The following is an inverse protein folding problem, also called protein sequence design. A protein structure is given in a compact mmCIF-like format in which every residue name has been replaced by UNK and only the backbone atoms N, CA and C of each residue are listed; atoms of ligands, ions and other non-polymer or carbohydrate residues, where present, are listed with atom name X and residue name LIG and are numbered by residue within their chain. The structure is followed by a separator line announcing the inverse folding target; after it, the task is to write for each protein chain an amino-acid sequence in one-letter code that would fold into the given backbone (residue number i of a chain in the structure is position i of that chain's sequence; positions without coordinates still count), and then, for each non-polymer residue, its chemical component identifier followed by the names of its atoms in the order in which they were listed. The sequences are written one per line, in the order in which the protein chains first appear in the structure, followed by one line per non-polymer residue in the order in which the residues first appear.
data_IF_219232180290
#
_entry.id   IF_219232180290
#
_cell.length_a   1.000
_cell.length_b   1.000
_cell.length_c   1.000
_cell.angle_alpha   90.00
_cell.angle_beta   90.00
_cell.angle_gamma   90.00
#
_symmetry.space_group_name_H-M   'P 1'
#
loop_
_entity.id
_entity.type
_entity.pdbx_description
1 polymer ?
#
# COMPACT_ATOMS: atom_id res chain seq x y z
N UNK A 1 4.33 4.72 -20.47
CA UNK A 1 3.55 3.63 -19.37
C UNK A 1 4.93 2.85 -18.98
N UNK A 2 4.51 3.13 -17.15
CA UNK A 2 5.09 1.88 -16.63
C UNK A 2 4.23 0.76 -16.36
N UNK A 3 4.84 -0.42 -17.08
CA UNK A 3 4.09 -1.31 -17.22
C UNK A 3 4.16 -1.99 -15.84
N UNK A 4 3.00 -3.01 -15.36
CA UNK A 4 2.74 -3.54 -14.23
C UNK A 4 3.97 -4.43 -14.32
N UNK A 5 4.54 -5.12 -15.32
CA UNK A 5 5.94 -5.66 -15.95
C UNK A 5 6.74 -5.15 -15.30
N UNK A 6 6.64 -3.69 -15.52
CA UNK A 6 8.36 -3.03 -15.17
C UNK A 6 8.10 -2.54 -13.81
N UNK A 7 7.41 -2.63 -13.03
CA UNK A 7 6.74 -2.47 -11.65
C UNK A 7 7.32 -3.60 -10.75
N UNK A 8 7.05 -4.59 -11.49
CA UNK A 8 7.20 -5.97 -10.61
C UNK A 8 8.68 -7.01 -10.41
N UNK A 9 9.46 -6.25 -12.28
CA UNK A 9 10.71 -6.05 -12.22
C UNK A 9 11.49 -5.24 -11.60
N UNK A 10 11.29 -4.24 -10.87
CA UNK A 10 12.23 -3.25 -9.89
C UNK A 10 12.39 -4.19 -8.86
N UNK A 11 13.52 -4.76 -8.48
CA UNK A 11 13.52 -5.78 -7.71
C UNK A 11 13.63 -4.14 -6.39
N UNK A 12 12.33 -4.81 -5.63
CA UNK A 12 12.12 -4.59 -4.85
C UNK A 12 13.07 -5.53 -3.69
N UNK A 13 14.21 -4.46 -3.39
CA UNK A 13 15.13 -5.50 -2.90
C UNK A 13 15.27 -6.92 -2.35
N UNK A 14 15.50 -8.24 -3.29
CA UNK A 14 15.45 -9.21 -2.90
C UNK A 14 16.05 -9.51 -1.54
N UNK A 15 16.41 -8.38 -0.56
CA UNK A 15 16.33 -8.73 0.83
C UNK A 15 15.43 -9.24 1.49
N UNK A 16 15.62 -10.29 1.61
CA UNK A 16 14.92 -11.19 2.94
C UNK A 16 15.19 -9.89 4.43
N UNK A 17 14.36 -9.61 4.80
CA UNK A 17 14.74 -8.22 5.97
C UNK A 17 13.93 -9.23 7.45
N UNK A 18 14.87 -9.03 8.23
CA UNK A 18 14.15 -9.53 9.82
C UNK A 18 14.22 -8.34 10.71
N UNK A 19 12.75 -8.20 10.85
CA UNK A 19 13.04 -6.92 12.23
C UNK A 19 12.74 -7.91 13.51
N UNK A 20 14.33 -7.59 13.78
CA UNK A 20 14.60 -8.50 14.86
C UNK A 20 13.67 -7.88 16.08
N UNK A 21 13.53 -8.31 17.38
CA UNK A 21 13.22 -8.29 18.83
C UNK A 21 14.08 -6.63 19.14
N UNK A 22 15.26 -6.62 19.03
CA UNK A 22 15.69 -5.52 19.41
C UNK A 22 15.52 -4.10 18.58
N UNK A 23 15.43 -4.55 17.28
CA UNK A 23 14.45 -3.44 16.03
C UNK A 23 13.05 -2.79 16.72
N UNK A 24 12.57 -3.63 16.94
CA UNK A 24 11.12 -3.65 17.89
C UNK A 24 11.14 -3.08 18.82
N UNK A 25 11.82 -2.86 19.99
CA UNK A 25 12.24 -2.19 21.44
C UNK A 25 12.27 -0.70 20.78
N UNK A 26 13.37 -0.51 19.77
CA UNK A 26 13.54 1.23 19.80
C UNK A 26 12.44 1.64 18.92
N UNK A 27 11.72 1.04 19.00
CA UNK A 27 10.51 2.35 18.16
C UNK A 27 9.24 1.96 19.09
N UNK A 28 9.09 3.07 19.95
CA UNK A 28 7.68 2.72 20.80
C UNK A 28 6.42 2.39 20.30
N UNK A 29 6.21 2.56 18.78
CA UNK A 29 4.87 1.82 18.67
C UNK A 29 4.60 0.56 18.36
N UNK A 30 5.79 -0.05 18.65
CA UNK A 30 6.37 -1.66 18.32
C UNK A 30 6.36 -2.42 20.00
N UNK A 31 6.90 -1.41 21.27
CA UNK A 31 7.00 -1.98 22.35
C UNK A 31 6.22 -3.42 23.06
N UNK A 32 4.96 -3.58 22.80
CA UNK A 32 4.23 -4.50 22.59
C UNK A 32 4.00 -5.58 22.04
N UNK A 33 4.59 -5.39 20.70
CA UNK A 33 4.99 -6.43 19.35
C UNK A 33 6.20 -7.58 19.96
N UNK A 34 5.94 -8.53 20.02
CA UNK A 34 7.13 -9.02 20.83
C UNK A 34 7.39 -10.33 19.53
N UNK A 35 7.15 -10.14 18.22
CA UNK A 35 7.66 -11.30 17.39
C UNK A 35 8.73 -10.74 15.84
N UNK A 36 9.14 -11.68 15.99
CA UNK A 36 10.19 -11.51 15.27
C UNK A 36 9.63 -11.34 13.66
N UNK A 37 10.01 -10.59 12.84
CA UNK A 37 8.93 -10.48 11.46
C UNK A 37 9.67 -10.67 10.14
N UNK A 38 9.57 -12.00 9.67
CA UNK A 38 10.45 -12.17 8.07
C UNK A 38 9.78 -11.48 6.79
N UNK A 39 10.33 -10.56 6.07
CA UNK A 39 10.08 -10.66 4.78
C UNK A 39 10.39 -11.50 3.75
N UNK A 40 9.64 -12.18 3.21
CA UNK A 40 9.71 -12.89 1.43
C UNK A 40 9.14 -12.17 0.77
N UNK A 41 9.72 -11.98 -0.33
CA UNK A 41 9.36 -11.34 -1.15
C UNK A 41 8.94 -12.43 -2.43
N UNK A 42 7.89 -12.65 -3.20
CA UNK A 42 7.38 -13.46 -4.41
C UNK A 42 9.26 -13.44 -6.05
N UNK A 43 9.01 -14.07 -6.98
CA UNK A 43 9.63 -13.73 -8.14
C UNK A 43 9.00 -12.57 -8.79
N UNK A 44 7.83 -12.04 -8.63
CA UNK A 44 7.57 -10.68 -9.19
C UNK A 44 7.52 -9.46 -7.91
N UNK A 45 8.51 -9.82 -6.64
CA UNK A 45 8.81 -8.79 -6.19
C UNK A 45 8.14 -8.20 -5.08
N UNK A 46 6.67 -8.93 -4.53
CA UNK A 46 5.78 -8.66 -3.80
C UNK A 46 5.77 -9.53 -2.77
N UNK A 47 5.62 -8.95 -1.15
CA UNK A 47 5.41 -9.54 0.01
C UNK A 47 4.41 -10.32 -0.33
N UNK A 48 4.97 -11.51 -0.79
CA UNK A 48 3.89 -12.71 -1.17
C UNK A 48 4.52 -14.05 -1.44
N UNK A 49 3.46 -14.88 -1.12
CA UNK A 49 3.86 -16.31 -1.69
C UNK A 49 3.52 -16.36 -3.51
N UNK A 50 4.31 -16.77 -4.42
CA UNK A 50 3.84 -17.60 -5.65
C UNK A 50 2.70 -17.54 -6.07
N UNK A 51 2.41 -16.05 -7.08
CA UNK A 51 1.48 -16.44 -7.37
C UNK A 51 0.76 -17.70 -8.19
N UNK A 52 -0.26 -17.94 -8.19
CA UNK A 52 -1.32 -18.88 -8.54
C UNK A 52 -1.27 -18.80 -10.50
N UNK A 53 -0.81 -20.19 -11.35
CA UNK A 53 -0.88 -19.69 -12.84
C UNK A 53 -2.51 -19.28 -13.26
N UNK A 54 -3.45 -19.73 -12.39
CA UNK A 54 -4.69 -19.07 -12.44
C UNK A 54 -5.31 -17.70 -11.99
N UNK A 55 -5.43 -16.55 -12.52
CA UNK A 55 -5.22 -15.68 -11.38
C UNK A 55 -7.32 -14.89 -11.95
N UNK A 56 -8.21 -15.78 -12.33
CA UNK A 56 -9.51 -15.54 -12.64
C UNK A 56 -10.34 -15.13 -11.30
N UNK A 57 -9.67 -16.34 -10.60
CA UNK A 57 -10.88 -16.14 -8.81
C UNK A 57 -10.56 -15.49 -7.71
N UNK A 58 -9.35 -14.61 -8.18
CA UNK A 58 -7.88 -14.29 -7.05
C UNK A 58 -8.82 -13.02 -6.43
N UNK A 59 -8.45 -12.48 -5.69
CA UNK A 59 -8.35 -11.05 -5.32
C UNK A 59 -7.26 -9.87 -5.02
N UNK A 60 -7.18 -9.33 -5.72
CA UNK A 60 -6.13 -8.49 -5.80
C UNK A 60 -6.18 -7.10 -5.05
N UNK A 61 -5.22 -6.99 -3.82
CA UNK A 61 -5.11 -6.07 -2.65
C UNK A 61 -3.77 -5.12 -2.95
N UNK A 62 -4.32 -3.92 -3.16
CA UNK A 62 -3.84 -2.71 -3.91
C UNK A 62 -3.50 -1.85 -2.53
N UNK A 63 -2.11 -1.44 -2.74
CA UNK A 63 -1.94 -0.23 -1.67
C UNK A 63 -0.67 0.37 -1.16
N UNK A 64 -0.52 0.79 -0.31
CA UNK A 64 1.15 1.02 0.43
C UNK A 64 1.69 0.42 1.34
N UNK A 65 2.70 0.64 2.13
CA UNK A 65 3.58 0.01 3.13
C UNK A 65 2.54 -0.83 4.02
N UNK A 66 1.20 -0.31 4.34
CA UNK A 66 0.43 -0.92 5.52
C UNK A 66 -0.65 -2.42 4.55
N UNK A 67 -0.24 -2.16 3.24
CA UNK A 67 -0.76 -3.15 2.31
C UNK A 67 0.34 -4.51 2.13
N UNK A 68 1.62 -3.57 2.20
CA UNK A 68 3.19 -4.61 2.45
C UNK A 68 2.94 -5.52 3.83
N UNK A 69 2.39 -4.75 4.81
CA UNK A 69 2.10 -5.20 5.93
C UNK A 69 3.54 -4.93 6.96
N UNK A 70 4.39 -3.64 6.55
CA UNK A 70 5.52 -3.29 7.30
C UNK A 70 5.28 -3.55 8.85
N UNK A 71 6.29 -4.38 9.54
CA UNK A 71 5.81 -3.96 11.23
C UNK A 71 5.17 -5.28 11.63
N UNK A 72 4.47 -6.11 10.40
CA UNK A 72 3.39 -7.38 10.93
C UNK A 72 4.15 -8.43 10.45
N UNK A 73 3.38 -9.78 11.36
CA UNK A 73 3.77 -11.23 10.80
C UNK A 73 3.21 -11.18 9.21
N UNK A 74 3.97 -12.12 8.26
CA UNK A 74 2.69 -12.11 7.02
C UNK A 74 1.70 -12.51 7.16
N UNK A 75 0.95 -13.48 8.05
CA UNK A 75 -0.05 -13.92 8.46
C UNK A 75 -1.09 -13.19 8.84
N UNK A 76 -0.66 -11.84 9.07
CA UNK A 76 -0.91 -11.42 9.87
C UNK A 76 -1.61 -9.89 9.28
N UNK A 77 -0.92 -9.96 8.20
CA UNK A 77 -1.48 -8.58 7.06
C UNK A 77 -2.99 -8.95 6.64
N UNK A 78 -3.55 -7.37 6.01
CA UNK A 78 -4.53 -8.14 5.92
C UNK A 78 -4.73 -8.69 4.52
N UNK A 79 -4.07 -8.44 3.84
CA UNK A 79 -4.61 -9.05 2.37
C UNK A 79 -4.99 -10.85 2.74
N UNK A 80 -3.98 -11.93 4.00
CA UNK A 80 -4.03 -12.73 4.74
C UNK A 80 -5.06 -13.17 5.43
N UNK A 81 -5.19 -12.20 5.93
CA UNK A 81 -6.72 -12.24 6.71
C UNK A 81 -7.58 -12.12 5.99
N UNK A 82 -7.93 -11.36 4.81
CA UNK A 82 -8.57 -11.41 3.97
C UNK A 82 -8.72 -12.38 3.43
N UNK A 83 -7.57 -13.21 2.77
CA UNK A 83 -7.73 -14.22 2.58
C UNK A 83 -8.27 -15.37 3.28
N UNK A 84 -7.80 -15.67 4.16
CA UNK A 84 -8.66 -16.75 5.50
C UNK A 84 -10.23 -16.56 5.66
N UNK A 85 -10.60 -15.17 5.85
CA UNK A 85 -11.89 -15.01 5.80
C UNK A 85 -12.89 -15.30 4.89
N UNK A 86 -12.18 -15.09 3.45
CA UNK A 86 -13.17 -15.39 2.09
C UNK A 86 -12.96 -17.01 1.45
N UNK A 87 -12.05 -17.49 1.96
CA UNK A 87 -11.45 -18.50 1.66
C UNK A 87 -11.08 -18.44 -0.32
N UNK A 88 -10.62 -17.18 -0.55
CA UNK A 88 -10.11 -16.73 -1.96
C UNK A 88 -8.57 -16.68 -1.46
N UNK A 89 -7.99 -16.94 -2.44
CA UNK A 89 -6.34 -16.11 -2.30
C UNK A 89 -6.51 -14.83 -3.13
N UNK A 90 -5.95 -14.31 -1.90
CA UNK A 90 -5.59 -12.59 -2.26
C UNK A 90 -4.05 -12.17 -2.78
N UNK A 91 -3.90 -11.69 -3.88
CA UNK A 91 -2.80 -11.34 -3.75
C UNK A 91 -2.32 -9.70 -3.57
N UNK A 92 -1.08 -10.03 -2.39
CA UNK A 92 -0.58 -8.83 -2.15
C UNK A 92 0.67 -8.03 -3.04
N UNK A 93 -0.42 -6.58 -3.43
CA UNK A 93 0.40 -5.68 -4.23
C UNK A 93 0.65 -4.48 -3.60
N UNK A 94 0.95 -4.87 -2.24
CA UNK A 94 1.68 -3.80 -1.55
C UNK A 94 3.18 -3.00 -2.46
N UNK A 95 3.08 -2.02 -1.82
CA UNK A 95 4.58 -0.75 -2.19
C UNK A 95 4.24 0.18 -1.37
N UNK A 96 5.69 -0.45 -0.87
CA UNK A 96 5.91 0.28 0.26
C UNK A 96 6.44 2.24 0.13
N UNK A 97 5.85 3.13 0.52
CA UNK A 97 5.91 4.59 0.44
C UNK A 97 5.42 4.86 -0.59
N UNK A 98 4.32 4.24 -2.18
CA UNK A 98 4.02 4.72 -2.60
C UNK A 98 2.60 5.58 -2.79
N UNK A 99 2.21 6.37 -3.79
CA UNK A 99 0.97 7.66 -3.86
C UNK A 99 -0.28 6.67 -4.34
N UNK A 100 -1.07 7.88 -3.74
CA UNK A 100 -2.44 7.22 -4.12
C UNK A 100 -2.35 7.30 -6.12
N UNK A 101 -1.43 7.80 -6.35
CA UNK A 101 -1.27 7.99 -8.12
C UNK A 101 -0.97 6.60 -8.77
N UNK A 102 0.23 6.34 -7.72
CA UNK A 102 0.55 5.07 -8.40
C UNK A 102 -0.52 3.86 -7.94
N UNK A 103 -0.95 3.82 -6.61
CA UNK A 103 -1.83 2.67 -6.44
C UNK A 103 -3.10 2.74 -8.06
N UNK A 104 -3.72 3.83 -8.09
CA UNK A 104 -4.72 4.13 -9.19
C UNK A 104 -3.70 3.55 -10.55
N UNK A 105 -3.01 4.15 -10.78
CA UNK A 105 -1.82 3.62 -12.26
C UNK A 105 -1.72 1.97 -11.99
N UNK A 106 -1.04 1.38 -10.73
CA UNK A 106 -1.51 -0.37 -10.83
C UNK A 106 -3.02 -1.14 -10.99
N UNK A 107 -4.00 -0.07 -10.46
CA UNK A 107 -5.20 -0.75 -10.57
C UNK A 107 -5.64 -0.82 -11.95
N UNK A 108 -5.09 0.04 -12.40
CA UNK A 108 -5.56 0.43 -14.43
C UNK A 108 -4.86 -0.34 -14.68
N UNK A 109 -3.68 -1.05 -14.23
CA UNK A 109 -2.71 -1.79 -14.72
C UNK A 109 -3.68 -3.54 -15.41
N UNK A 110 -3.46 -4.07 -13.61
CA UNK A 110 -4.34 -4.81 -13.25
C UNK A 110 -5.57 -5.23 -13.98
N UNK A 111 -6.42 -4.21 -14.40
CA UNK A 111 -7.56 -4.07 -14.97
C UNK A 111 -7.16 -4.41 -16.25
N UNK A 112 -6.60 -3.66 -17.16
CA UNK A 112 -6.29 -4.07 -18.48
C UNK A 112 -5.66 -5.51 -18.86
N UNK A 113 -5.05 -5.64 -17.58
CA UNK A 113 -4.23 -7.19 -17.91
C UNK A 113 -4.82 -8.03 -17.60
N UNK A 114 -5.45 -8.46 -16.41
CA UNK A 114 -5.86 -9.22 -15.94
C UNK A 114 -7.46 -9.66 -15.90
N UNK A 115 -7.87 -8.36 -15.82
CA UNK A 115 -9.30 -8.55 -16.14
C UNK A 115 -10.07 -9.10 -14.76
N UNK A 116 -9.25 -8.60 -13.36
CA UNK A 116 -9.76 -8.94 -12.48
C UNK A 116 -11.51 -9.05 -12.22
N UNK A 117 -11.96 -9.87 -11.49
CA UNK A 117 -13.42 -9.97 -10.73
C UNK A 117 -13.27 -8.86 -9.47
N UNK A 118 -12.53 -9.05 -8.67
CA UNK A 118 -12.33 -8.10 -7.79
C UNK A 118 -10.96 -7.73 -7.11
N UNK A 119 -11.21 -6.05 -7.03
CA UNK A 119 -9.88 -5.68 -6.14
C UNK A 119 -10.42 -4.96 -4.97
N UNK A 120 -9.48 -4.67 -4.25
CA UNK A 120 -9.33 -4.01 -2.80
C UNK A 120 -8.32 -2.72 -2.59
N UNK A 121 -8.42 -1.87 -3.01
CA UNK A 121 -7.80 -1.00 -2.87
C UNK A 121 -7.86 -0.11 -1.63
N UNK A 122 -6.43 -0.40 -1.23
CA UNK A 122 -6.09 0.40 0.53
C UNK A 122 -5.30 1.62 -0.18
N UNK A 123 -5.95 2.80 -0.20
CA UNK A 123 -5.55 3.79 -0.22
C UNK A 123 -4.63 4.48 0.79
N UNK A 124 -3.32 5.51 0.09
CA UNK A 124 -2.51 5.91 1.46
C UNK A 124 -3.01 7.40 1.93
N UNK A 125 -2.01 7.66 2.58
CA UNK A 125 -2.19 9.16 2.67
C UNK A 125 -1.93 10.15 1.63
N UNK A 126 -2.62 11.04 1.61
CA UNK A 126 -3.64 12.31 0.91
C UNK A 126 -2.38 13.00 0.22
N UNK A 127 -1.30 13.20 1.55
CA UNK A 127 -0.20 14.56 0.62
C UNK A 127 0.88 13.05 -0.31
N UNK A 128 1.20 11.87 -0.35
CA UNK A 128 1.69 11.44 -1.25
C UNK A 128 0.91 11.52 -2.54
N UNK A 129 1.91 12.43 -3.54
CA UNK A 129 1.68 12.42 -4.43
C UNK A 129 2.58 11.97 -5.57
N UNK A 130 2.50 11.42 -6.97
CA UNK A 130 3.17 11.27 -8.33
C UNK A 130 3.87 12.84 -8.66
N UNK A 131 5.42 12.75 -9.20
CA UNK A 131 5.77 13.89 -9.78
C UNK A 131 6.88 13.18 -10.65
N UNK A 132 7.13 13.64 -11.70
CA UNK A 132 8.22 13.59 -12.98
C UNK A 132 8.42 12.28 -12.51
N UNK A 133 7.32 10.53 -12.66
CA UNK A 133 7.65 9.64 -12.38
C UNK A 133 8.12 8.87 -10.90
N UNK A 134 8.50 9.44 -10.06
CA UNK A 134 8.43 9.17 -8.77
C UNK A 134 7.38 9.58 -7.65
N UNK A 135 7.25 8.58 -6.86
CA UNK A 135 6.48 9.20 -5.71
C UNK A 135 7.03 9.90 -4.81
N UNK A 136 6.23 10.67 -4.63
CA UNK A 136 6.69 12.31 -3.23
C UNK A 136 6.08 12.11 -2.18
N UNK A 137 6.40 12.35 -0.62
CA UNK A 137 5.59 12.70 0.17
C UNK A 137 6.21 13.92 0.20
N UNK A 138 4.97 14.86 0.41
CA UNK A 138 4.68 16.35 0.75
C UNK A 138 5.02 16.62 2.16
N UNK A 139 5.07 17.54 2.63
CA UNK A 139 4.68 18.01 4.12
C UNK A 139 3.14 18.46 4.04
N UNK A 140 2.74 17.62 4.85
CA UNK A 140 0.94 17.92 5.36
C UNK A 140 0.57 19.42 5.27
N UNK A 141 1.68 20.19 5.89
CA UNK A 141 1.51 21.62 6.23
C UNK A 141 2.19 22.44 5.45
N UNK A 142 3.03 22.03 3.46
CA UNK A 142 3.17 23.05 3.33
C UNK A 142 2.15 23.23 1.87
N UNK A 143 1.17 22.13 1.68
CA UNK A 143 0.48 22.11 0.38
C UNK A 143 -0.97 22.48 1.15
N UNK A 144 -1.56 23.63 0.96
CA UNK A 144 -3.48 23.45 1.44
C UNK A 144 -3.93 21.84 1.03
N UNK A 145 -4.42 21.26 2.14
CA UNK A 145 -5.79 20.06 2.36
C UNK A 145 -6.31 20.07 1.05
N UNK A 146 -6.64 21.44 0.67
CA UNK A 146 -7.32 21.24 -0.51
C UNK A 146 -7.08 20.56 -1.69
N UNK A 147 -5.22 20.46 -2.03
CA UNK A 147 -5.29 19.93 -3.24
C UNK A 147 -5.00 18.24 -2.93
N UNK A 148 -4.33 17.90 -1.55
CA UNK A 148 -4.19 16.70 -1.39
C UNK A 148 -5.30 16.13 -1.78
N UNK A 149 -6.99 16.73 -1.34
CA UNK A 149 -7.94 15.86 -1.39
C UNK A 149 -8.28 16.10 -3.02
N UNK A 150 -8.56 16.56 -3.38
CA UNK A 150 -8.36 16.77 -5.22
C UNK A 150 -7.82 15.82 -6.02
N UNK A 151 -6.35 16.17 -5.46
CA UNK A 151 -5.49 14.63 -6.04
C UNK A 151 -5.92 13.04 -5.76
N UNK A 152 -6.52 12.94 -4.82
CA UNK A 152 -7.23 11.62 -4.37
C UNK A 152 -8.37 11.73 -4.68
N UNK A 153 -9.57 12.44 -4.77
CA UNK A 153 -10.51 12.11 -5.36
C UNK A 153 -10.55 11.73 -7.30
N UNK A 154 -9.46 12.84 -7.76
CA UNK A 154 -9.36 12.67 -8.96
C UNK A 154 -9.20 10.69 -9.04
N UNK A 155 -7.77 10.57 -9.12
CA UNK A 155 -7.50 8.77 -8.41
C UNK A 155 -8.43 8.26 -8.09
N UNK A 156 -9.41 8.04 -7.33
CA UNK A 156 -10.54 7.37 -6.80
C UNK A 156 -11.52 7.80 -7.78
N UNK A 157 -11.88 8.32 -8.84
CA UNK A 157 -12.93 8.79 -9.43
C UNK A 157 -12.56 7.61 -10.53
N UNK A 158 -11.18 8.29 -11.05
CA UNK A 158 -10.80 7.39 -12.08
C UNK A 158 -10.58 6.01 -11.90
N UNK A 159 -10.73 5.50 -11.13
CA UNK A 159 -10.40 4.29 -10.67
C UNK A 159 -11.93 3.11 -10.49
N UNK A 160 -12.88 4.02 -9.59
CA UNK A 160 -14.18 3.68 -9.61
C UNK A 160 -14.77 3.35 -10.48
N UNK A 161 -14.79 4.23 -12.08
CA UNK A 161 -15.15 3.90 -13.37
C UNK A 161 -14.70 3.02 -13.59
N UNK A 162 -13.94 1.70 -13.43
CA UNK A 162 -13.71 0.47 -14.25
C UNK A 162 -14.47 -0.20 -14.14
N UNK A 163 -14.81 -0.99 -15.01
CA UNK A 163 -15.56 -2.34 -15.18
C UNK A 163 -15.23 -3.77 -14.44
N UNK A 164 -15.10 -3.47 -12.81
CA UNK A 164 -14.07 -4.55 -12.21
C UNK A 164 -14.99 -4.23 -10.29
N UNK A 165 -15.14 -5.24 -9.83
CA UNK A 165 -15.34 -4.23 -8.70
C UNK A 165 -14.41 -3.81 -7.98
N UNK A 166 -14.38 -2.93 -7.35
CA UNK A 166 -13.57 -2.58 -6.43
C UNK A 166 -13.87 -2.22 -5.20
N UNK A 167 -13.47 -2.40 -3.88
CA UNK A 167 -13.83 -2.29 -2.71
C UNK A 167 -12.66 -1.34 -2.33
N UNK A 168 -13.24 0.18 -1.86
CA UNK A 168 -11.88 1.18 -1.67
C UNK A 168 -11.89 1.07 -0.07
N UNK A 169 -10.94 0.92 0.63
CA UNK A 169 -10.22 1.71 2.07
C UNK A 169 -9.37 2.78 1.93
N UNK A 170 -9.50 3.32 2.81
CA UNK A 170 -8.56 4.10 3.57
C UNK A 170 -7.45 3.96 4.61
N UNK A 171 -6.45 4.25 4.77
CA UNK A 171 -5.34 3.84 5.80
C UNK A 171 -5.95 5.04 7.03
N UNK A 172 -5.53 4.54 8.21
CA UNK A 172 -5.75 5.44 9.28
C UNK A 172 -5.38 6.81 9.28
N UNK A 173 -6.25 7.58 9.46
CA UNK A 173 -5.39 9.33 9.47
C UNK A 173 -4.85 9.42 7.99
N UNK A 174 -5.67 8.97 7.15
CA UNK A 174 -5.23 9.38 5.77
C UNK A 174 -5.48 11.11 5.56
N UNK A 175 -5.76 11.48 6.60
CA UNK A 175 -5.98 12.81 5.92
C UNK A 175 -4.97 13.51 7.48
N UNK A 176 -3.61 13.58 7.19
CA UNK A 176 -2.64 13.85 8.30
C UNK A 176 -2.93 15.32 8.93
N UNK A 177 -3.76 15.91 9.62
CA UNK A 177 -4.31 16.90 10.17
C UNK A 177 -2.44 17.38 10.77
N UNK A 178 -2.40 18.07 10.77
CA UNK A 178 -0.61 18.68 10.90
C UNK A 178 -0.99 19.10 12.74
N UNK A 179 -0.65 18.15 13.29
CA UNK A 179 -0.52 18.90 14.51
C UNK A 179 0.14 20.62 14.83
N UNK A 180 -0.90 21.40 14.83
CA UNK A 180 -0.11 23.01 15.43
C UNK A 180 0.91 22.68 16.23
N UNK A 181 2.09 22.59 16.62
CA UNK A 181 2.77 22.65 17.60
C UNK A 181 2.68 23.98 18.06
N UNK A 182 1.91 23.86 19.22
CA UNK A 182 1.43 24.76 19.85
C UNK A 182 2.29 24.64 21.06
N UNK A 183 3.11 24.18 21.06
CA UNK A 183 4.47 24.19 22.12
C UNK A 183 5.74 25.02 21.88
N UNK A 184 6.28 25.75 21.06
CA UNK A 184 6.96 27.12 20.81
C UNK A 184 6.63 28.45 21.26
N UNK A 185 6.21 28.49 22.53
CA UNK A 185 5.94 29.82 22.85
C UNK A 185 6.17 29.91 25.07
N UNK A 186 7.22 29.45 25.18
CA UNK A 186 7.08 30.06 26.67
C UNK A 186 8.85 29.63 27.03
N UNK A 187 9.70 30.61 27.16
CA UNK A 187 10.22 30.74 27.99
C UNK A 187 11.75 31.76 27.12
#
# INVERSE_FOLDING_TARGET
MLSVKDNINIPVSNTSGLDTLKECFDKIHFQSYKKVISYKYNSKGFRDEEWPADLLDVIWCVGDSFTVGLGQPFSETWPQVLQKKTGKRCLNIGDDGCSNDTIALRIKEIVEKHRPKYIVAMWSFFHRRRKDGNDIHYDPNDFGRQADVENFLKNYSAVDRLPVKIIHSVIPNALQLGEKNTDKQSN
#
